data_IF_651589829614
#
_entry.id   IF_651589829614
#
_cell.length_a   1.000
_cell.length_b   1.000
_cell.length_c   1.000
_cell.angle_alpha   90.00
_cell.angle_beta   90.00
_cell.angle_gamma   90.00
#
_symmetry.space_group_name_H-M   'P 1'
#
loop_
_entity.id
_entity.type
_entity.pdbx_description
1 polymer ?
#
# COMPACT_ATOMS: atom_id res chain seq x y z
N UNK A 1 21.99 25.54 18.34
CA UNK A 1 20.76 26.01 18.39
C UNK A 1 19.67 25.70 17.51
N UNK A 2 19.73 27.13 16.62
CA UNK A 2 18.72 27.06 15.23
C UNK A 2 18.74 26.06 14.07
N UNK A 3 20.29 25.43 13.87
CA UNK A 3 20.47 24.34 13.23
C UNK A 3 20.01 23.26 13.82
N UNK A 4 19.92 22.55 15.04
CA UNK A 4 19.85 21.22 15.76
C UNK A 4 18.28 21.33 15.74
N UNK A 5 17.52 22.10 15.83
CA UNK A 5 16.11 22.41 15.51
C UNK A 5 15.49 22.12 14.01
N UNK A 6 16.18 22.59 13.05
CA UNK A 6 16.62 22.33 11.99
C UNK A 6 16.37 20.77 11.55
N UNK A 7 17.53 20.34 11.80
CA UNK A 7 17.77 19.34 11.91
C UNK A 7 17.05 18.20 12.70
N UNK A 8 16.54 18.54 13.44
CA UNK A 8 15.25 17.75 14.42
C UNK A 8 14.14 17.81 13.56
N UNK A 9 13.58 18.78 13.17
CA UNK A 9 12.52 18.82 12.03
C UNK A 9 12.95 18.58 10.73
N UNK A 10 14.19 18.12 10.33
CA UNK A 10 14.13 17.35 8.88
C UNK A 10 14.48 15.68 9.29
N UNK A 11 14.63 15.68 10.40
CA UNK A 11 14.69 14.25 10.98
C UNK A 11 13.45 13.79 11.14
N UNK A 12 12.30 14.64 12.02
CA UNK A 12 11.11 14.16 11.66
C UNK A 12 10.08 14.27 10.38
N UNK A 13 10.65 14.93 9.35
CA UNK A 13 10.42 14.59 7.89
C UNK A 13 11.15 13.85 7.14
N UNK A 14 12.19 13.26 7.79
CA UNK A 14 12.56 12.38 7.08
C UNK A 14 11.68 10.64 7.37
N UNK A 15 11.22 10.96 8.71
CA UNK A 15 10.25 9.72 8.78
C UNK A 15 8.74 9.79 8.58
N UNK A 16 8.29 9.20 7.54
CA UNK A 16 6.87 9.52 6.98
C UNK A 16 5.66 10.22 8.23
N UNK A 17 4.85 10.87 7.68
CA UNK A 17 3.88 11.47 9.00
C UNK A 17 2.96 10.56 8.76
N UNK A 18 2.60 9.64 10.20
CA UNK A 18 1.86 8.75 9.83
C UNK A 18 0.38 9.16 10.05
N UNK A 19 0.11 10.25 9.52
CA UNK A 19 -1.23 10.50 9.12
C UNK A 19 -1.57 10.67 7.81
N UNK A 20 -0.60 10.80 7.03
CA UNK A 20 0.20 11.02 5.43
C UNK A 20 0.00 9.37 5.21
N UNK A 21 0.39 8.73 6.10
CA UNK A 21 0.61 7.11 5.87
C UNK A 21 -0.85 6.89 5.78
N UNK A 22 -1.84 6.72 7.12
CA UNK A 22 -2.88 6.24 7.24
C UNK A 22 -4.08 6.00 6.09
N UNK A 23 -3.78 8.19 5.99
CA UNK A 23 -5.03 8.19 4.74
C UNK A 23 -4.44 7.76 3.38
N UNK A 24 -3.15 7.60 3.12
CA UNK A 24 -2.88 7.08 1.59
C UNK A 24 -3.01 5.83 1.74
N UNK A 25 -3.02 4.82 2.85
CA UNK A 25 -2.99 3.49 2.84
C UNK A 25 -4.75 3.40 2.73
N UNK A 26 -5.63 4.29 3.48
CA UNK A 26 -7.20 4.12 3.24
C UNK A 26 -7.86 4.43 2.25
N UNK A 27 -7.00 5.70 1.03
CA UNK A 27 -7.22 5.62 -0.07
C UNK A 27 -7.46 5.05 -0.92
N UNK A 28 -6.29 4.19 -1.15
CA UNK A 28 -5.32 3.17 -1.95
C UNK A 28 -6.35 2.78 -2.74
N UNK A 29 -7.30 1.63 -2.49
CA UNK A 29 -8.26 0.83 -2.97
C UNK A 29 -9.70 1.45 -3.41
N UNK A 30 -9.52 2.90 -3.66
CA UNK A 30 -11.33 3.15 -3.96
C UNK A 30 -11.06 3.62 -4.98
N UNK A 31 -9.81 3.39 -6.10
CA UNK A 31 -9.74 3.38 -7.75
C UNK A 31 -10.41 1.74 -7.88
N UNK A 32 -10.61 0.69 -7.17
CA UNK A 32 -11.26 -0.19 -7.57
C UNK A 32 -12.98 -0.16 -7.84
N UNK A 33 -13.69 0.96 -7.06
CA UNK A 33 -14.29 1.11 -7.00
C UNK A 33 -15.18 2.15 -8.25
N UNK A 34 -14.18 2.71 -8.81
CA UNK A 34 -14.06 3.65 -9.56
C UNK A 34 -13.99 2.77 -10.77
N UNK A 35 -13.02 1.84 -11.04
CA UNK A 35 -12.63 0.97 -12.06
C UNK A 35 -14.01 -0.33 -12.40
N UNK A 36 -14.71 -0.40 -11.21
CA UNK A 36 -15.94 -1.36 -10.71
C UNK A 36 -17.53 -0.50 -11.63
N UNK A 37 -17.34 0.40 -11.80
CA UNK A 37 -18.45 1.30 -11.80
C UNK A 37 -18.03 1.83 -13.33
N UNK A 38 -17.30 2.52 -13.68
CA UNK A 38 -16.62 2.19 -15.69
C UNK A 38 -16.72 0.73 -16.34
N UNK A 39 -16.11 0.25 -16.10
CA UNK A 39 -15.82 -0.77 -16.73
C UNK A 39 -16.06 -2.35 -16.08
N UNK A 40 -17.22 -2.26 -15.48
CA UNK A 40 -17.97 -3.84 -14.86
C UNK A 40 -17.75 -4.89 -15.75
N UNK A 41 -17.30 -5.14 -17.03
CA UNK A 41 -17.27 -5.90 -17.72
C UNK A 41 -16.42 -6.55 -17.72
N UNK A 42 -14.90 -6.12 -16.69
CA UNK A 42 -13.55 -6.74 -16.68
C UNK A 42 -13.65 -7.04 -15.22
N UNK A 43 -14.19 -7.01 -14.65
CA UNK A 43 -13.87 -7.04 -12.82
C UNK A 43 -13.87 -8.59 -13.26
N UNK A 44 -14.90 -9.65 -13.22
CA UNK A 44 -14.50 -11.11 -13.37
C UNK A 44 -13.50 -11.10 -13.48
N UNK A 45 -12.86 -10.69 -14.52
CA UNK A 45 -11.52 -11.40 -15.24
C UNK A 45 -10.33 -10.77 -14.03
N UNK A 46 -9.88 -9.29 -13.68
CA UNK A 46 -9.56 -8.48 -12.90
C UNK A 46 -9.79 -9.66 -11.46
N UNK A 47 -10.88 -10.03 -10.83
CA UNK A 47 -11.08 -10.65 -9.75
C UNK A 47 -10.61 -12.24 -10.09
N UNK A 48 -10.02 -12.74 -10.95
CA UNK A 48 -9.96 -13.91 -11.30
C UNK A 48 -9.58 -14.82 -10.54
N UNK A 49 -9.89 -16.02 -9.67
CA UNK A 49 -8.84 -16.44 -9.27
C UNK A 49 -7.17 -17.36 -9.86
N UNK A 50 -6.85 -17.51 -9.52
CA UNK A 50 -5.78 -17.23 -7.59
C UNK A 50 -5.65 -15.96 -7.70
N UNK A 51 -6.05 -15.15 -6.47
CA UNK A 51 -5.42 -14.16 -5.90
C UNK A 51 -4.30 -14.31 -5.42
N UNK A 52 -3.24 -13.94 -6.03
CA UNK A 52 -1.77 -14.03 -5.50
C UNK A 52 -1.09 -12.70 -4.98
N UNK A 53 -0.50 -11.92 -3.76
CA UNK A 53 -0.51 -11.11 -3.74
C UNK A 53 0.32 -10.34 -4.66
N UNK A 54 0.43 -8.78 -4.82
CA UNK A 54 0.24 -8.13 -6.06
C UNK A 54 -0.37 -8.51 -7.42
N UNK A 55 -1.12 -9.60 -7.57
CA UNK A 55 -1.56 -10.55 -9.13
C UNK A 55 -2.64 -9.68 -9.28
N UNK A 56 -3.64 -8.32 -8.48
CA UNK A 56 -4.42 -8.03 -9.12
C UNK A 56 -3.58 -6.44 -9.69
N UNK A 57 -2.93 -5.94 -9.23
CA UNK A 57 -2.44 -4.34 -10.06
C UNK A 57 -1.39 -5.38 -11.75
N UNK A 58 -1.15 -6.14 -11.43
CA UNK A 58 -0.31 -6.78 -12.70
C UNK A 58 -1.47 -7.18 -13.76
N UNK A 59 -3.00 -7.76 -13.76
CA UNK A 59 -3.68 -7.89 -14.49
C UNK A 59 -4.57 -6.40 -14.68
N UNK A 60 -4.75 -5.64 -13.75
CA UNK A 60 -5.48 -3.97 -14.37
C UNK A 60 -4.11 -3.58 -15.20
N UNK A 61 -3.21 -3.57 -14.74
CA UNK A 61 -1.53 -3.29 -16.11
C UNK A 61 -2.09 -3.80 -17.12
N UNK A 62 -2.07 -5.07 -17.56
CA UNK A 62 -2.40 -5.78 -18.77
C UNK A 62 -2.85 -5.54 -19.50
N UNK A 63 -4.65 -5.67 -18.28
CA UNK A 63 -5.45 -5.45 -19.56
C UNK A 63 -6.26 -4.03 -19.99
N UNK A 64 -5.79 -2.99 -18.79
CA UNK A 64 -6.35 -1.58 -18.60
C UNK A 64 -5.45 -0.77 -19.20
N UNK A 65 -3.71 -0.91 -18.88
CA UNK A 65 -3.00 -0.46 -19.06
C UNK A 65 -2.71 1.08 -18.10
N UNK A 66 -3.17 0.64 -16.65
CA UNK A 66 -3.06 1.36 -15.32
C UNK A 66 -3.77 0.38 -14.75
N UNK A 67 -3.75 0.93 -12.99
CA UNK A 67 -3.67 0.22 -11.91
C UNK A 67 -4.74 0.70 -11.12
N UNK A 68 -5.58 0.37 -10.35
CA UNK A 68 -6.28 1.06 -9.23
C UNK A 68 -5.34 2.36 -8.61
N UNK A 69 -4.77 1.97 -8.63
CA UNK A 69 -3.53 2.85 -7.91
C UNK A 69 -3.19 3.78 -8.35
N UNK A 70 -3.54 3.76 -9.50
CA UNK A 70 -3.16 5.28 -10.80
C UNK A 70 -4.75 5.96 -10.55
N UNK A 71 -5.49 5.32 -10.94
CA UNK A 71 -7.02 5.79 -11.01
C UNK A 71 -7.06 6.49 -9.35
N UNK A 72 -7.01 6.02 -8.14
CA UNK A 72 -6.65 6.53 -6.65
C UNK A 72 -5.78 7.90 -6.82
N UNK A 73 -4.75 7.87 -7.49
CA UNK A 73 -3.80 9.02 -7.51
C UNK A 73 -4.56 9.79 -7.67
N UNK A 74 -4.89 9.85 -9.18
CA UNK A 74 -5.72 11.25 -10.24
C UNK A 74 -7.11 11.79 -9.49
N UNK A 75 -7.62 10.70 -8.61
CA UNK A 75 -8.45 10.87 -7.61
C UNK A 75 -8.35 11.95 -6.60
N UNK A 76 -7.26 11.77 -5.65
CA UNK A 76 -6.02 12.24 -4.43
C UNK A 76 -5.73 13.86 -5.25
N UNK A 77 -5.51 13.40 -6.87
CA UNK A 77 -4.67 15.30 -6.95
C UNK A 77 -6.39 16.03 -7.42
N UNK A 78 -7.94 15.44 -8.49
CA UNK A 78 -8.83 16.28 -8.21
C UNK A 78 -9.72 16.16 -6.91
N UNK A 79 -9.51 15.68 -5.64
CA UNK A 79 -9.80 16.43 -4.41
C UNK A 79 -8.88 17.20 -3.90
N UNK A 80 -7.52 17.73 -4.47
CA UNK A 80 -6.57 18.82 -4.05
C UNK A 80 -5.98 18.19 -2.89
N UNK A 81 -5.77 16.73 -2.55
CA UNK A 81 -5.12 16.04 -1.29
C UNK A 81 -3.02 16.31 -1.63
N UNK A 82 -2.94 16.63 -0.64
CA UNK A 82 -1.30 16.96 -0.76
C UNK A 82 -0.34 16.38 -1.43
N UNK A 83 0.40 16.90 -2.39
CA UNK A 83 1.15 16.05 -3.39
C UNK A 83 2.21 14.75 -2.91
N UNK A 84 2.48 14.72 -1.53
CA UNK A 84 3.37 13.30 -1.04
C UNK A 84 1.80 12.28 -1.18
N UNK A 85 0.91 12.70 -0.49
CA UNK A 85 -0.10 11.87 -0.58
C UNK A 85 -0.70 11.07 -2.00
N UNK A 86 -0.62 12.17 -3.08
CA UNK A 86 -0.76 11.33 -4.69
C UNK A 86 0.07 11.07 -4.94
N UNK A 87 1.55 11.12 -4.71
CA UNK A 87 2.60 10.60 -5.25
C UNK A 87 2.92 9.50 -4.63
N UNK A 88 2.51 9.43 -3.55
CA UNK A 88 2.75 7.41 -2.55
C UNK A 88 1.29 6.78 -3.61
N UNK A 89 -0.09 7.03 -3.55
CA UNK A 89 -0.66 6.19 -4.57
C UNK A 89 -0.31 5.96 -5.70
N UNK A 90 0.30 6.66 -6.71
CA UNK A 90 0.71 6.47 -7.77
C UNK A 90 2.06 5.95 -8.15
N UNK A 91 2.69 5.63 -7.40
CA UNK A 91 3.76 4.67 -7.55
C UNK A 91 3.85 3.28 -6.51
N UNK A 92 2.70 3.09 -5.89
CA UNK A 92 2.63 2.27 -4.91
C UNK A 92 2.21 0.64 -5.31
N UNK A 93 1.51 0.94 -7.37
CA UNK A 93 1.58 0.14 -7.73
C UNK A 93 3.08 -1.03 -8.37
N UNK A 94 4.04 -0.51 -8.02
CA UNK A 94 5.42 -0.76 -8.98
C UNK A 94 6.50 0.56 -7.92
N UNK A 95 6.44 0.56 -6.71
CA UNK A 95 7.04 1.56 -6.19
C UNK A 95 8.96 1.44 -6.81
N UNK A 96 9.32 0.55 -6.90
CA UNK A 96 10.90 0.38 -7.40
C UNK A 96 11.29 1.20 -8.85
N UNK A 97 10.28 1.28 -9.46
CA UNK A 97 10.08 2.13 -10.46
C UNK A 97 9.90 3.52 -10.96
N UNK A 98 9.70 3.65 -9.22
CA UNK A 98 9.73 5.36 -8.96
C UNK A 98 10.87 6.01 -9.06
N UNK A 99 11.31 6.95 -9.85
CA UNK A 99 12.39 7.90 -9.76
C UNK A 99 12.09 9.58 -9.36
N UNK A 100 12.83 9.99 -8.66
CA UNK A 100 13.48 9.64 -7.62
C UNK A 100 12.29 8.25 -6.36
N UNK A 101 13.22 7.15 -5.58
CA UNK A 101 11.97 6.22 -4.75
C UNK A 101 10.82 6.89 -3.65
N UNK A 102 9.26 6.71 -3.79
CA UNK A 102 9.03 7.12 -3.27
C UNK A 102 8.42 6.01 -2.11
N UNK A 103 9.24 6.65 -0.78
CA UNK A 103 8.89 5.84 0.28
C UNK A 103 7.95 5.42 0.97
N UNK A 104 6.83 6.33 0.56
CA UNK A 104 5.56 6.11 1.25
C UNK A 104 4.60 5.24 0.20
N UNK A 105 4.80 5.69 -1.37
CA UNK A 105 4.59 4.44 -2.10
C UNK A 105 4.99 3.56 -2.15
N UNK A 106 6.46 2.87 -1.48
CA UNK A 106 6.99 1.66 -0.84
C UNK A 106 6.08 0.48 -0.22
N UNK A 107 6.21 1.90 1.12
CA UNK A 107 5.52 1.17 2.07
C UNK A 107 3.64 0.73 2.09
N UNK A 108 3.09 1.61 1.10
CA UNK A 108 2.06 1.10 0.48
C UNK A 108 1.60 -0.22 -0.33
N UNK A 109 2.48 -0.78 -1.03
CA UNK A 109 2.79 -1.56 -1.86
C UNK A 109 3.04 -2.92 -0.78
N UNK A 110 4.00 -2.67 0.48
CA UNK A 110 4.04 -3.51 1.32
C UNK A 110 2.53 -4.31 2.35
N UNK A 111 1.87 -2.64 2.44
CA UNK A 111 0.68 -2.64 3.27
C UNK A 111 -0.58 -3.86 2.61
N UNK A 112 -0.29 -3.38 1.18
CA UNK A 112 -1.06 -3.96 0.28
C UNK A 112 -0.66 -5.71 0.06
N UNK A 113 0.39 -6.11 -0.19
CA UNK A 113 0.72 -7.21 -0.23
C UNK A 113 0.25 -7.86 1.41
N UNK A 114 0.69 -7.38 2.31
CA UNK A 114 0.15 -7.83 3.68
C UNK A 114 -1.01 -8.06 3.97
N UNK A 115 -1.91 -6.89 3.21
CA UNK A 115 -3.17 -7.39 3.91
C UNK A 115 -3.88 -8.21 2.74
N UNK A 116 -3.41 -8.62 1.25
CA UNK A 116 -3.98 -9.86 0.67
C UNK A 116 -3.34 -10.99 1.17
N UNK A 117 -2.02 -11.03 1.67
CA UNK A 117 -1.56 -12.23 2.40
C UNK A 117 -2.32 -12.86 3.60
N UNK A 118 -3.27 -11.71 4.35
CA UNK A 118 -3.88 -11.69 5.45
C UNK A 118 -5.19 -12.80 5.12
N UNK A 119 -5.50 -12.33 3.80
CA UNK A 119 -6.55 -13.33 3.60
C UNK A 119 -6.22 -14.88 3.22
N UNK A 120 -5.08 -15.32 3.73
CA UNK A 120 -4.81 -16.73 3.98
C UNK A 120 -4.99 -17.10 5.46
N UNK A 121 -6.17 -17.46 5.65
CA UNK A 121 -5.93 -18.18 6.63
C UNK A 121 -4.69 -18.94 7.30
N UNK A 122 -3.99 -19.79 6.58
CA UNK A 122 -3.47 -21.04 6.86
C UNK A 122 -2.13 -19.77 7.06
N UNK A 123 -1.65 -18.60 7.05
CA UNK A 123 -0.26 -17.79 6.68
C UNK A 123 -0.49 -17.63 8.56
N UNK A 124 1.20 -17.50 9.06
CA UNK A 124 1.58 -17.02 10.34
C UNK A 124 2.17 -15.52 9.78
N UNK A 125 2.48 -14.44 10.66
CA UNK A 125 3.16 -13.59 10.63
C UNK A 125 4.30 -13.90 9.72
N UNK A 126 5.13 -14.75 10.41
CA UNK A 126 6.76 -14.75 9.33
C UNK A 126 7.06 -15.35 8.58
N UNK A 127 5.72 -16.20 7.81
CA UNK A 127 5.18 -16.08 6.37
C UNK A 127 5.13 -15.36 5.46
N UNK A 128 3.94 -14.47 6.46
CA UNK A 128 3.82 -13.30 5.74
C UNK A 128 4.98 -12.08 5.46
N UNK A 129 5.79 -12.36 6.08
CA UNK A 129 6.87 -11.04 6.25
C UNK A 129 8.32 -11.76 4.98
N UNK A 130 8.37 -12.94 5.26
CA UNK A 130 9.02 -13.79 4.30
C UNK A 130 8.37 -13.67 3.29
N UNK A 131 7.50 -13.54 3.18
CA UNK A 131 6.74 -13.53 1.31
C UNK A 131 7.16 -12.03 0.63
N UNK A 132 7.37 -10.91 1.36
CA UNK A 132 7.78 -9.78 0.77
C UNK A 132 8.75 -9.45 -0.03
N UNK A 133 8.61 -9.07 -1.22
CA UNK A 133 9.85 -8.68 -1.98
C UNK A 133 11.11 -8.14 -1.41
N UNK A 134 12.22 -8.51 -1.13
CA UNK A 134 13.33 -8.30 -0.63
C UNK A 134 14.00 -7.00 -0.95
N UNK A 135 14.00 -6.85 -1.99
CA UNK A 135 14.56 -5.56 -2.45
C UNK A 135 13.66 -3.93 -2.41
N UNK A 136 12.81 -4.23 -2.07
CA UNK A 136 11.75 -3.32 -1.39
C UNK A 136 11.74 -3.13 -0.09
N UNK A 137 11.81 -4.46 0.77
CA UNK A 137 12.13 -4.48 2.26
C UNK A 137 12.91 -3.73 2.53
N UNK A 138 14.82 -4.00 1.75
CA UNK A 138 16.13 -2.94 1.63
C UNK A 138 15.80 -1.62 1.19
N UNK A 139 15.14 -1.46 0.05
CA UNK A 139 15.27 0.13 -0.19
C UNK A 139 14.13 0.76 1.11
N UNK A 140 13.39 0.20 1.86
CA UNK A 140 12.46 1.00 3.14
C UNK A 140 13.47 1.10 3.94
N UNK A 141 14.39 0.07 4.30
CA UNK A 141 15.82 -0.35 5.18
C UNK A 141 15.16 -0.75 6.63
N UNK A 142 13.83 -1.81 6.32
CA UNK A 142 12.58 -2.57 7.24
C UNK A 142 13.83 -3.47 8.03
N UNK A 143 13.18 -4.14 9.27
CA UNK A 143 14.16 -4.82 10.04
C UNK A 143 12.94 -6.32 9.36
N UNK A 144 13.14 -7.31 8.86
CA UNK A 144 12.14 -8.09 9.17
C UNK A 144 11.72 -9.14 10.23
N UNK A 145 12.68 -9.22 11.16
CA UNK A 145 12.79 -9.70 12.27
C UNK A 145 11.59 -9.11 13.06
N UNK A 146 12.18 -7.55 13.17
CA UNK A 146 11.22 -6.25 14.21
C UNK A 146 9.53 -6.62 13.94
N UNK A 147 9.77 -6.55 12.40
CA UNK A 147 8.20 -6.50 11.92
C UNK A 147 7.73 -8.03 12.02
N UNK A 148 8.35 -9.12 12.27
CA UNK A 148 7.94 -10.50 12.64
C UNK A 148 7.44 -10.21 14.10
N UNK A 149 8.31 -9.74 15.19
CA UNK A 149 8.04 -9.60 16.57
C UNK A 149 6.67 -8.48 17.00
N UNK A 150 6.49 -7.20 16.10
CA UNK A 150 5.45 -6.42 16.48
C UNK A 150 4.60 -5.90 15.30
N UNK A 151 4.05 -7.01 14.49
CA UNK A 151 3.01 -7.05 13.50
C UNK A 151 2.00 -7.45 14.55
N UNK A 152 0.34 -6.70 14.31
CA UNK A 152 -0.54 -7.55 15.00
C UNK A 152 -1.22 -8.67 14.15
N UNK A 153 -1.43 -9.56 15.03
CA UNK A 153 -2.49 -10.34 14.37
C UNK A 153 -3.18 -10.11 13.68
N UNK A 154 -3.89 -10.09 12.46
CA UNK A 154 -5.04 -9.80 11.39
C UNK A 154 -6.11 -10.22 12.29
N UNK A 155 -6.39 -11.07 12.96
CA UNK A 155 -7.65 -11.12 13.86
C UNK A 155 -7.26 -10.10 14.72
N UNK A 156 -6.98 -9.18 15.12
CA UNK A 156 -7.14 -8.23 16.04
C UNK A 156 -7.39 -7.11 15.17
N UNK A 157 -7.60 -6.75 13.84
CA UNK A 157 -8.19 -5.88 12.87
C UNK A 157 -9.76 -5.77 13.14
N UNK A 158 -10.25 -7.06 13.59
CA UNK A 158 -11.75 -6.93 13.10
C UNK A 158 -12.78 -7.00 14.51
N UNK A 159 -12.33 -5.98 14.83
CA UNK A 159 -12.82 -6.13 16.59
C UNK A 159 -14.84 -5.41 16.30
N UNK A 160 -15.27 -6.45 15.56
CA UNK A 160 -16.92 -6.33 15.17
C UNK A 160 -17.53 -7.54 15.97
N UNK A 161 -18.09 -7.12 17.04
CA UNK A 161 -19.04 -7.94 17.32
C UNK A 161 -20.31 -7.85 16.38
N UNK A 162 -20.21 -8.93 15.38
CA UNK A 162 -21.71 -9.15 14.59
C UNK A 162 -22.44 -9.80 15.32
N UNK A 163 -23.34 -9.52 16.25
CA UNK A 163 -24.38 -9.26 17.06
C UNK A 163 -25.23 -9.72 16.16
N UNK A 164 -25.37 -10.89 16.06
CA UNK A 164 -27.13 -11.54 15.08
C UNK A 164 -28.53 -11.20 15.81
#
# INVERSE_FOLDING_TARGET
LLRDHQLAQAQHEAGQDPQQAWLAGFMLRLGELVIAQKLPERIDEIERLPHLAGGRWEREQSMLGFTEASVTAELARRWDFPQPIARALETASAPLDAEPFCRLGGLLHLATLLAELALDEHKSSQDAIGALPPDLVGALQLDPQWLIDHMPEVSSFIDTPVQA
#
